data_IF_817853358667
#
_entry.id   IF_817853358667
#
_cell.length_a   1.000
_cell.length_b   1.000
_cell.length_c   1.000
_cell.angle_alpha   90.00
_cell.angle_beta   90.00
_cell.angle_gamma   90.00
#
_symmetry.space_group_name_H-M   'P 1'
#
loop_
_entity.id
_entity.type
_entity.pdbx_description
1 polymer ?
#
# COMPACT_ATOMS: atom_id res chain seq x y z
N UNK A 1 -15.36 -6.23 18.82
CA UNK A 1 -14.28 -5.09 18.39
C UNK A 1 -12.92 -5.70 17.86
N UNK A 2 -12.47 -4.82 16.75
CA UNK A 2 -11.39 -5.39 15.76
C UNK A 2 -9.75 -5.70 16.45
N UNK A 3 -9.98 -4.93 17.69
CA UNK A 3 -8.82 -4.42 18.55
C UNK A 3 -8.34 -5.87 19.36
N UNK A 4 -9.08 -6.98 19.62
CA UNK A 4 -9.52 -8.05 19.90
C UNK A 4 -8.67 -9.20 18.90
N UNK A 5 -9.42 -9.07 17.67
CA UNK A 5 -9.27 -9.62 16.48
C UNK A 5 -7.60 -9.55 16.48
N UNK A 6 -6.82 -8.41 16.19
CA UNK A 6 -5.75 -8.37 15.96
C UNK A 6 -4.53 -8.86 17.16
N UNK A 7 -5.36 -8.69 18.52
CA UNK A 7 -4.52 -9.51 19.24
C UNK A 7 -4.25 -10.69 19.58
N UNK A 8 -5.49 -11.69 19.25
CA UNK A 8 -5.73 -13.19 18.98
C UNK A 8 -4.54 -13.48 17.90
N UNK A 9 -4.47 -12.37 16.89
CA UNK A 9 -3.00 -12.94 15.14
C UNK A 9 -1.81 -12.24 15.86
N UNK A 10 -1.59 -12.29 17.60
CA UNK A 10 -0.21 -11.42 18.09
C UNK A 10 0.21 -10.03 17.13
N UNK A 11 -0.88 -9.58 16.35
CA UNK A 11 -0.48 -7.82 15.66
C UNK A 11 -0.48 -6.92 16.84
N UNK A 12 1.02 -6.34 16.71
CA UNK A 12 0.72 -5.12 17.83
C UNK A 12 0.08 -3.95 17.37
N UNK A 13 -0.50 -3.40 18.46
CA UNK A 13 -1.24 -2.04 17.47
C UNK A 13 -0.61 -0.84 18.55
N UNK A 14 -0.29 0.13 17.42
CA UNK A 14 0.27 1.18 18.02
C UNK A 14 -0.73 2.09 18.03
N UNK A 15 -0.96 2.64 19.54
CA UNK A 15 -2.18 3.67 20.07
C UNK A 15 -1.89 4.94 20.36
N UNK A 16 -0.43 5.09 20.22
CA UNK A 16 0.19 6.20 21.44
C UNK A 16 0.48 7.57 20.42
N UNK A 17 0.22 7.11 19.09
CA UNK A 17 -0.14 8.62 18.25
C UNK A 17 1.41 8.99 17.83
N UNK A 18 2.22 8.16 18.11
CA UNK A 18 3.70 8.91 18.18
C UNK A 18 4.20 7.91 16.54
N UNK A 19 4.97 9.11 15.52
CA UNK A 19 4.94 8.76 14.86
C UNK A 19 4.10 8.59 13.51
N UNK A 20 2.67 8.77 13.72
CA UNK A 20 1.54 8.69 12.89
C UNK A 20 1.68 9.34 11.41
N UNK A 21 1.96 10.74 11.45
CA UNK A 21 2.50 11.59 10.27
C UNK A 21 3.45 11.09 9.48
N UNK A 22 4.36 10.32 9.05
CA UNK A 22 5.80 9.71 9.36
C UNK A 22 5.20 8.76 8.55
N UNK A 23 4.30 7.39 9.41
CA UNK A 23 3.64 5.88 8.89
C UNK A 23 2.04 6.46 7.91
N UNK A 24 1.83 7.63 7.98
CA UNK A 24 0.53 7.69 7.19
C UNK A 24 1.23 8.40 5.39
N UNK A 25 2.08 8.76 6.00
CA UNK A 25 2.97 10.01 4.74
C UNK A 25 2.82 8.80 3.36
N UNK A 26 3.24 7.67 3.68
CA UNK A 26 3.56 6.94 2.65
C UNK A 26 2.21 6.28 1.97
N UNK A 27 1.33 6.04 2.73
CA UNK A 27 -0.19 5.56 2.33
C UNK A 27 -0.65 6.48 1.76
N UNK A 28 -0.95 7.73 2.14
CA UNK A 28 -1.32 9.49 1.49
C UNK A 28 -0.64 9.48 0.33
N UNK A 29 0.74 9.07 0.39
CA UNK A 29 1.11 9.30 -1.03
C UNK A 29 0.65 8.06 -2.18
N UNK A 30 0.36 6.79 -1.78
CA UNK A 30 0.22 5.55 -2.78
C UNK A 30 -1.30 6.49 -3.10
N UNK A 31 -2.40 6.99 -2.62
CA UNK A 31 -3.60 7.04 -2.70
C UNK A 31 -3.48 8.00 -3.64
N UNK A 32 -3.12 8.93 -2.92
CA UNK A 32 -2.60 10.30 -4.12
C UNK A 32 -2.48 9.89 -5.31
N UNK A 33 -1.13 9.18 -6.04
CA UNK A 33 -0.82 8.66 -7.18
C UNK A 33 -2.06 7.57 -7.85
N UNK A 34 -2.31 6.61 -6.87
CA UNK A 34 -3.67 5.86 -7.63
C UNK A 34 -4.50 6.85 -8.14
N UNK A 35 -5.15 7.27 -7.75
CA UNK A 35 -6.16 8.92 -7.58
C UNK A 35 -5.60 9.89 -8.83
N UNK A 36 -4.97 10.10 -8.47
CA UNK A 36 -4.33 10.87 -9.83
C UNK A 36 -4.01 10.57 -11.48
N UNK A 37 -3.04 9.16 -11.34
CA UNK A 37 -2.50 8.70 -12.44
C UNK A 37 -3.41 7.77 -12.58
N UNK A 38 -4.25 7.22 -12.02
CA UNK A 38 -5.74 5.83 -12.36
C UNK A 38 -7.06 6.44 -12.30
N UNK A 39 -7.99 6.67 -11.51
CA UNK A 39 -8.90 6.84 -11.10
C UNK A 39 -9.35 7.74 -11.45
N UNK A 40 -8.91 9.46 -11.32
CA UNK A 40 -9.23 10.22 -11.91
C UNK A 40 -9.54 10.39 -13.76
N UNK A 41 -8.30 9.46 -14.48
CA UNK A 41 -8.03 9.41 -15.87
C UNK A 41 -9.41 8.71 -16.39
N UNK A 42 -9.60 7.44 -15.61
CA UNK A 42 -10.64 6.70 -15.75
C UNK A 42 -11.96 6.31 -15.13
N UNK A 43 -13.36 7.34 -15.44
CA UNK A 43 -14.45 6.85 -14.84
C UNK A 43 -14.91 5.93 -15.07
N UNK A 44 -15.28 4.88 -13.97
CA UNK A 44 -15.75 4.00 -13.96
C UNK A 44 -17.41 3.82 -14.04
N UNK A 45 -18.64 2.71 -14.77
CA UNK A 45 -19.62 3.11 -14.34
C UNK A 45 -20.35 1.98 -13.96
N UNK A 46 -19.42 1.49 -12.73
CA UNK A 46 -19.80 0.66 -12.14
C UNK A 46 -18.96 0.43 -10.64
N UNK A 47 -18.64 -0.17 -9.63
CA UNK A 47 -17.80 -0.96 -8.65
C UNK A 47 -16.80 -1.68 -9.26
N UNK A 48 -17.65 -2.75 -10.02
CA UNK A 48 -17.15 -3.78 -10.21
C UNK A 48 -15.27 -3.75 -11.73
N UNK A 49 -15.95 -2.89 -12.55
CA UNK A 49 -15.23 -2.19 -13.44
C UNK A 49 -14.28 -1.59 -12.91
N UNK A 50 -14.35 -0.64 -11.48
CA UNK A 50 -13.37 0.29 -10.72
C UNK A 50 -12.68 -0.69 -9.56
N UNK A 51 -12.84 -2.08 -9.58
CA UNK A 51 -12.45 -2.85 -8.85
C UNK A 51 -10.94 -3.90 -9.62
N UNK A 52 -11.64 -3.58 -11.19
CA UNK A 52 -10.57 -4.97 -11.95
C UNK A 52 -9.56 -3.65 -12.40
N UNK A 53 -10.46 -2.24 -12.75
CA UNK A 53 -9.33 -1.24 -13.30
C UNK A 53 -8.64 -0.61 -12.13
N UNK A 54 -8.88 -0.91 -11.21
CA UNK A 54 -7.61 -0.86 -9.98
C UNK A 54 -6.92 -1.89 -9.56
N UNK A 55 -7.29 -2.78 -9.89
CA UNK A 55 -6.20 -3.98 -8.88
C UNK A 55 -5.35 -4.36 -10.53
N UNK A 56 -5.53 -3.78 -11.88
CA UNK A 56 -4.82 -3.98 -13.28
C UNK A 56 -3.59 -3.09 -12.87
N UNK A 57 -4.21 -1.50 -12.66
CA UNK A 57 -3.30 -0.85 -12.24
C UNK A 57 -2.33 -0.84 -11.35
N UNK A 58 -2.55 -1.44 -10.09
CA UNK A 58 -1.29 -1.98 -8.83
C UNK A 58 -0.91 -2.44 -9.17
N UNK A 59 -0.91 -4.31 -10.27
CA UNK A 59 -0.32 -5.29 -10.13
C UNK A 59 0.66 -4.96 -11.56
N UNK A 60 0.29 -3.98 -12.48
CA UNK A 60 1.21 -3.37 -12.98
C UNK A 60 2.40 -2.85 -12.84
N UNK A 61 3.64 -3.02 -12.37
CA UNK A 61 4.83 -2.78 -11.73
C UNK A 61 4.88 -1.33 -12.20
N UNK A 62 5.21 0.14 -10.82
CA UNK A 62 6.00 0.92 -11.67
C UNK A 62 7.12 0.84 -11.62
N UNK A 63 7.78 1.72 -12.57
CA UNK A 63 9.26 1.90 -12.78
C UNK A 63 9.75 1.75 -11.17
N UNK A 64 11.01 1.36 -11.28
CA UNK A 64 11.63 1.59 -9.81
C UNK A 64 12.03 2.98 -9.18
N UNK A 65 11.62 2.80 -8.17
CA UNK A 65 11.09 3.86 -7.38
C UNK A 65 12.34 5.20 -7.40
N UNK A 66 12.11 5.81 -7.86
CA UNK A 66 13.71 6.65 -8.00
C UNK A 66 14.56 7.13 -6.44
N UNK A 67 14.18 6.70 -5.13
CA UNK A 67 14.67 6.63 -3.96
C UNK A 67 15.40 5.45 -3.63
N UNK A 68 15.01 3.97 -4.13
CA UNK A 68 16.11 3.09 -3.72
C UNK A 68 16.20 2.35 -5.16
N UNK A 69 15.80 2.94 -6.23
CA UNK A 69 16.00 1.77 -7.69
C UNK A 69 15.63 0.27 -7.84
N UNK A 70 14.43 0.42 -7.10
CA UNK A 70 13.79 -1.23 -6.53
C UNK A 70 12.47 -0.74 -7.22
N UNK A 71 11.52 -2.13 -7.81
CA UNK A 71 10.11 -2.25 -6.85
C UNK A 71 10.05 -2.16 -5.78
N UNK A 72 8.53 -1.96 -5.90
CA UNK A 72 7.82 -1.95 -4.61
C UNK A 72 8.13 -3.37 -4.19
N UNK A 73 7.44 -4.39 -4.96
CA UNK A 73 7.47 -5.62 -4.51
C UNK A 73 8.76 -6.73 -4.63
N UNK A 74 9.84 -5.82 -5.39
CA UNK A 74 11.25 -6.76 -4.89
C UNK A 74 11.71 -6.00 -3.87
N UNK A 75 11.67 -4.83 -2.72
CA UNK A 75 11.98 -4.43 -1.74
C UNK A 75 11.22 -4.78 -0.88
N UNK A 76 9.69 -5.24 -1.12
CA UNK A 76 8.90 -5.84 -0.13
C UNK A 76 9.79 -7.55 -0.03
N UNK A 77 9.78 -7.84 -1.26
CA UNK A 77 10.22 -9.66 -1.01
C UNK A 77 12.03 -9.28 -0.28
N UNK A 78 12.65 -8.71 -0.40
CA UNK A 78 14.16 -8.50 0.17
C UNK A 78 13.66 -8.33 1.73
N UNK A 79 12.98 -7.26 1.69
CA UNK A 79 12.54 -7.34 3.43
C UNK A 79 11.87 -8.53 3.93
N UNK A 80 11.43 -9.81 3.39
CA UNK A 80 10.70 -10.77 4.27
C UNK A 80 12.02 -11.56 4.57
N UNK A 81 12.79 -11.75 3.30
CA UNK A 81 14.31 -12.41 3.31
C UNK A 81 14.89 -11.96 4.65
N UNK A 82 15.15 -10.09 4.76
CA UNK A 82 16.13 -10.23 5.57
C UNK A 82 15.68 -10.44 7.03
N UNK A 83 14.40 -10.58 7.16
CA UNK A 83 13.70 -11.06 8.95
C UNK A 83 13.48 -12.45 9.01
N UNK A 84 13.87 -12.90 8.31
CA UNK A 84 13.66 -14.58 7.94
C UNK A 84 15.22 -14.97 8.79
N UNK A 85 16.38 -14.30 8.64
CA UNK A 85 18.18 -14.43 8.72
C UNK A 85 18.25 -13.96 9.91
#
# INVERSE_FOLDING_TARGET
MWTHYLESEKILISMDGKGRATDNTWIERFWKTLKYDYIYLNPCDNGFELFEGVQNHIILPPENAQTTGQTPNKRYDDSIKNHAA
#
